data_IF_928247480720
#
_entry.id   IF_928247480720
#
_cell.length_a   1.000
_cell.length_b   1.000
_cell.length_c   1.000
_cell.angle_alpha   90.00
_cell.angle_beta   90.00
_cell.angle_gamma   90.00
#
_symmetry.space_group_name_H-M   'P 1'
#
loop_
_entity.id
_entity.type
_entity.pdbx_description
1 polymer ?
#
# COMPACT_ATOMS: atom_id res chain seq x y z
N UNK A 1 7.28 -25.68 -11.08
CA UNK A 1 7.99 -24.63 -10.63
C UNK A 1 8.97 -24.57 -9.87
N UNK A 2 10.36 -25.09 -10.41
CA UNK A 2 11.32 -25.32 -9.17
C UNK A 2 11.34 -23.91 -8.37
N UNK A 3 12.03 -24.47 -7.00
CA UNK A 3 12.62 -23.89 -5.88
C UNK A 3 13.62 -22.77 -6.39
N UNK A 4 14.59 -22.89 -7.24
CA UNK A 4 15.39 -21.66 -8.12
C UNK A 4 14.62 -20.60 -8.38
N UNK A 5 13.19 -21.13 -9.15
CA UNK A 5 12.53 -19.91 -10.06
C UNK A 5 12.07 -19.10 -9.17
N UNK A 6 11.29 -19.60 -7.77
CA UNK A 6 10.94 -19.12 -6.84
C UNK A 6 11.99 -18.32 -6.38
N UNK A 7 13.10 -18.55 -5.65
CA UNK A 7 14.45 -17.62 -5.04
C UNK A 7 14.59 -16.56 -6.15
N UNK A 8 14.91 -16.32 -7.67
CA UNK A 8 15.15 -15.79 -8.06
C UNK A 8 13.79 -14.55 -8.26
N UNK A 9 12.96 -14.81 -8.07
CA UNK A 9 11.24 -14.28 -8.37
C UNK A 9 11.15 -13.36 -6.84
N UNK A 10 11.47 -14.15 -6.08
CA UNK A 10 11.56 -13.32 -4.31
C UNK A 10 12.79 -12.57 -4.62
N UNK A 11 14.06 -12.43 -5.22
CA UNK A 11 15.37 -11.53 -5.15
C UNK A 11 14.96 -10.49 -6.03
N UNK A 12 13.90 -10.52 -6.99
CA UNK A 12 13.66 -9.36 -7.98
C UNK A 12 13.02 -8.52 -7.35
N UNK A 13 11.75 -9.47 -6.31
CA UNK A 13 10.74 -8.89 -5.67
C UNK A 13 10.78 -8.11 -4.69
N UNK A 14 12.13 -8.45 -3.81
CA UNK A 14 12.99 -7.80 -2.86
C UNK A 14 13.62 -6.27 -3.40
N UNK A 15 13.54 -5.97 -4.46
CA UNK A 15 14.39 -5.04 -5.08
C UNK A 15 12.95 -4.19 -5.53
N UNK A 16 12.31 -3.81 -4.62
CA UNK A 16 11.18 -2.80 -5.13
C UNK A 16 12.10 -1.71 -6.55
N UNK A 17 11.61 -1.58 -7.80
CA UNK A 17 12.03 -0.81 -8.66
C UNK A 17 11.50 0.30 -7.99
N UNK A 18 12.76 1.36 -7.54
CA UNK A 18 12.04 2.98 -7.56
C UNK A 18 11.41 3.24 -8.53
N UNK A 19 10.05 3.01 -9.00
CA UNK A 19 9.67 3.28 -10.26
C UNK A 19 8.82 4.24 -10.07
N UNK A 20 8.70 5.44 -10.05
CA UNK A 20 7.90 6.61 -10.93
C UNK A 20 6.47 6.12 -10.33
N UNK A 21 5.87 6.70 -9.43
CA UNK A 21 4.21 6.75 -9.18
C UNK A 21 3.19 7.27 -10.52
N UNK A 22 4.10 7.24 -11.56
CA UNK A 22 3.63 8.12 -12.78
C UNK A 22 2.65 6.85 -13.42
N UNK A 23 3.32 5.79 -13.43
CA UNK A 23 2.57 4.36 -13.95
C UNK A 23 0.94 4.25 -13.78
N UNK A 24 0.53 4.99 -12.96
CA UNK A 24 -0.49 4.33 -12.35
C UNK A 24 -2.01 4.86 -13.33
N UNK A 25 -1.82 4.84 -14.51
CA UNK A 25 -3.27 4.86 -15.08
C UNK A 25 -3.09 4.59 -16.51
N UNK A 26 -2.02 3.88 -16.79
CA UNK A 26 -1.54 3.29 -18.46
C UNK A 26 -1.83 1.59 -18.21
N UNK A 27 -1.82 0.60 -16.64
CA UNK A 27 -1.73 -0.37 -17.53
C UNK A 27 -2.27 -0.98 -16.77
N UNK A 28 -3.88 -0.13 -16.69
CA UNK A 28 -4.91 -0.73 -15.80
C UNK A 28 -6.70 -0.13 -16.77
N UNK A 29 -7.10 -0.45 -17.60
CA UNK A 29 -8.77 0.01 -18.32
C UNK A 29 -8.87 -0.23 -16.46
N UNK A 30 -10.26 1.14 -16.40
CA UNK A 30 -10.73 1.58 -15.61
C UNK A 30 -11.88 0.25 -15.06
N UNK A 31 -12.13 -0.58 -16.53
CA UNK A 31 -13.68 -1.11 -16.38
C UNK A 31 -13.10 -2.71 -15.56
N UNK A 32 -11.64 -2.93 -15.88
CA UNK A 32 -11.18 -4.18 -14.89
C UNK A 32 -11.08 -4.20 -13.43
N UNK A 33 -11.14 -2.98 -13.01
CA UNK A 33 -10.98 -2.86 -11.21
C UNK A 33 -12.28 -3.10 -10.38
N UNK A 34 -11.73 -4.18 -10.24
CA UNK A 34 -12.86 -4.87 -9.15
C UNK A 34 -13.63 -4.27 -7.84
N UNK A 35 -12.29 -4.01 -6.85
CA UNK A 35 -12.73 -3.13 -5.81
C UNK A 35 -11.15 -2.62 -5.65
N UNK A 36 -11.55 -1.35 -4.88
CA UNK A 36 -10.48 -0.96 -4.43
C UNK A 36 -10.39 -0.40 -2.79
N UNK A 37 -9.47 -0.76 -2.16
CA UNK A 37 -8.90 -0.32 -1.05
C UNK A 37 -8.58 1.46 -1.12
N UNK A 38 -9.06 1.83 -0.45
CA UNK A 38 -8.49 3.22 -0.70
C UNK A 38 -7.35 3.93 -0.13
N UNK A 39 -6.77 4.92 -0.17
CA UNK A 39 -5.23 5.69 0.13
C UNK A 39 -5.57 5.96 1.49
N UNK A 40 -4.80 4.94 2.78
CA UNK A 40 -4.55 5.30 4.00
C UNK A 40 -3.34 4.20 4.44
N UNK A 41 -3.06 5.03 6.18
CA UNK A 41 -2.31 4.11 6.83
C UNK A 41 -2.69 3.36 7.61
N UNK A 42 -2.43 2.08 8.05
CA UNK A 42 -2.92 0.78 8.58
C UNK A 42 -3.76 1.81 10.20
N UNK A 43 -4.46 0.80 10.77
CA UNK A 43 -5.07 1.55 12.09
C UNK A 43 -4.11 1.87 12.90
N UNK A 44 -4.14 3.17 13.30
CA UNK A 44 -3.37 3.52 14.86
C UNK A 44 -2.25 3.47 13.91
N UNK A 45 -0.96 3.03 12.88
CA UNK A 45 -0.15 3.11 12.37
C UNK A 45 0.55 1.77 12.69
N UNK A 46 -0.42 0.53 12.72
CA UNK A 46 0.05 -0.43 12.67
C UNK A 46 0.97 -1.25 11.68
N UNK A 47 1.83 -2.65 12.03
CA UNK A 47 1.84 -3.45 10.91
C UNK A 47 0.99 -3.76 10.18
N UNK A 48 1.41 -4.60 9.09
CA UNK A 48 -0.10 -5.38 8.69
C UNK A 48 1.12 -6.23 7.32
N UNK A 49 0.42 -7.19 7.30
CA UNK A 49 0.81 -8.19 6.23
C UNK A 49 -0.50 -8.88 5.67
N UNK A 50 -0.24 -8.94 3.80
CA UNK A 50 -1.38 -9.72 3.20
C UNK A 50 -0.80 -11.28 2.62
N UNK A 51 -1.46 -11.56 2.91
CA UNK A 51 -1.14 -12.94 1.63
C UNK A 51 -2.56 -13.26 1.04
N UNK A 52 -2.00 -13.25 -0.56
CA UNK A 52 -3.16 -13.62 -1.49
C UNK A 52 -3.10 -15.12 -2.03
N UNK A 53 -4.14 -15.32 -1.95
CA UNK A 53 -4.66 -16.58 -2.34
C UNK A 53 -4.67 -17.06 -3.50
N UNK A 54 -6.09 -15.96 -4.03
CA UNK A 54 -6.35 -15.85 -5.26
C UNK A 54 -6.67 -14.66 -5.66
N UNK A 55 -6.15 -14.44 -7.66
CA UNK A 55 -6.70 -13.50 -7.51
C UNK A 55 -5.37 -12.41 -7.95
N UNK A 56 -5.33 -11.01 -8.31
CA UNK A 56 -4.20 -10.65 -8.65
C UNK A 56 -4.09 -9.06 -8.31
N UNK A 57 -3.74 -8.31 -6.60
CA UNK A 57 -3.68 -7.03 -6.66
C UNK A 57 -2.49 -6.18 -6.71
N UNK A 58 -2.81 -5.16 -7.37
CA UNK A 58 -1.85 -3.66 -7.31
C UNK A 58 -1.43 -3.21 -6.50
N UNK A 59 -0.60 -2.75 -5.60
CA UNK A 59 0.05 -2.24 -4.35
C UNK A 59 0.70 -1.19 -4.54
N UNK A 60 0.28 -0.12 -3.82
CA UNK A 60 1.06 1.51 -4.26
C UNK A 60 1.54 1.46 -2.73
N UNK A 61 2.51 1.58 -2.03
CA UNK A 61 3.19 1.94 -1.06
C UNK A 61 3.95 3.21 -0.81
N UNK A 62 3.69 3.99 -0.36
CA UNK A 62 4.60 5.39 0.52
C UNK A 62 5.56 5.30 1.94
N UNK A 63 6.37 5.56 1.65
CA UNK A 63 7.04 5.69 2.82
C UNK A 63 6.51 6.91 3.72
N UNK A 64 6.33 6.33 5.27
CA UNK A 64 6.36 7.58 5.76
C UNK A 64 6.74 9.06 5.28
N UNK A 65 6.02 10.40 5.35
CA UNK A 65 6.48 11.69 5.21
C UNK A 65 6.39 11.87 3.40
N UNK A 66 5.88 10.75 2.30
CA UNK A 66 5.77 11.00 1.09
C UNK A 66 3.97 11.36 1.12
N UNK A 67 3.06 11.20 1.34
CA UNK A 67 1.84 11.79 1.78
C UNK A 67 1.98 13.03 2.00
N UNK A 68 2.69 13.47 2.70
CA UNK A 68 2.35 15.12 3.11
C UNK A 68 2.53 15.68 1.61
N UNK A 69 2.76 15.40 0.55
CA UNK A 69 2.86 15.94 -0.82
C UNK A 69 1.52 15.68 -1.60
N UNK A 70 0.59 14.78 -1.01
CA UNK A 70 -0.81 14.80 -1.75
C UNK A 70 -1.38 15.53 -0.35
N UNK A 71 -1.00 16.12 0.50
CA UNK A 71 -2.29 16.90 1.27
C UNK A 71 -2.66 18.21 0.92
N UNK A 72 -4.19 18.28 0.80
CA UNK A 72 -4.80 19.48 0.02
C UNK A 72 -6.24 19.50 1.34
N UNK A 73 -6.19 21.07 1.76
CA UNK A 73 -7.14 20.73 2.36
C UNK A 73 -6.50 20.28 3.94
N UNK A 74 -5.57 20.02 4.65
CA UNK A 74 -5.82 19.36 5.54
C UNK A 74 -6.08 18.11 5.40
N UNK A 75 -6.27 17.08 4.48
CA UNK A 75 -6.89 15.94 3.71
C UNK A 75 -6.11 14.76 2.51
N UNK A 76 -5.73 13.80 2.99
CA UNK A 76 -5.23 13.41 2.06
C UNK A 76 -6.37 12.70 1.17
N UNK A 77 -6.02 12.45 -0.25
CA UNK A 77 -6.97 12.03 -1.24
C UNK A 77 -7.70 10.30 -1.08
N UNK A 78 -8.29 10.09 -1.08
CA UNK A 78 -9.26 8.92 -1.10
C UNK A 78 -9.17 7.65 -2.14
N UNK A 79 -8.40 8.17 -3.11
CA UNK A 79 -8.00 7.79 -4.33
C UNK A 79 -6.73 8.64 -4.61
N UNK A 80 -5.27 7.95 -5.25
CA UNK A 80 -4.55 7.93 -5.80
C UNK A 80 -4.92 9.18 -7.24
N UNK A 81 -5.78 7.93 -7.85
CA UNK A 81 -5.92 8.23 -9.23
C UNK A 81 -6.52 9.45 -9.75
N UNK A 82 -6.87 10.24 -8.34
CA UNK A 82 -7.62 11.67 -8.66
C UNK A 82 -6.80 12.75 -8.50
N UNK A 83 -5.24 12.40 -8.50
CA UNK A 83 -4.03 13.31 -8.17
C UNK A 83 -3.50 13.38 -9.33
N UNK A 84 -2.51 14.94 -10.19
CA UNK A 84 -2.73 15.36 -11.13
C UNK A 84 -1.22 14.48 -11.03
N UNK A 85 -0.64 13.96 -12.67
CA UNK A 85 0.24 13.38 -13.01
C UNK A 85 1.37 13.92 -12.58
N UNK A 86 1.60 15.08 -12.55
CA UNK A 86 3.12 16.14 -12.04
C UNK A 86 3.60 15.38 -10.50
N UNK A 87 2.14 15.92 -9.52
CA UNK A 87 1.85 15.38 -8.07
C UNK A 87 2.29 13.45 -7.89
N UNK A 88 1.87 12.98 -8.34
CA UNK A 88 2.26 11.70 -8.80
C UNK A 88 3.54 11.26 -9.11
N UNK A 89 3.85 11.70 -9.97
CA UNK A 89 5.59 11.68 -10.51
C UNK A 89 6.34 11.97 -9.45
N UNK A 90 6.02 13.07 -8.49
CA UNK A 90 6.98 14.09 -7.32
C UNK A 90 7.33 13.06 -6.35
N UNK A 91 5.90 11.97 -6.33
CA UNK A 91 6.46 10.90 -5.15
C UNK A 91 7.30 9.79 -5.12
N UNK A 92 8.21 9.67 -4.43
CA UNK A 92 9.21 8.26 -4.12
C UNK A 92 8.07 7.29 -3.26
N UNK A 93 8.01 6.18 -3.82
CA UNK A 93 7.05 4.80 -3.66
C UNK A 93 7.32 3.15 -4.15
N UNK A 94 6.90 2.26 -3.58
CA UNK A 94 7.18 1.44 -4.08
C UNK A 94 5.51 0.97 -5.27
N UNK A 95 5.17 0.40 -6.35
CA UNK A 95 4.62 -0.09 -7.10
C UNK A 95 4.70 -1.32 -7.41
N UNK A 96 3.98 -2.52 -6.86
CA UNK A 96 4.23 -3.73 -7.12
C UNK A 96 2.84 -4.67 -7.01
N UNK A 97 3.12 -5.49 -7.50
CA UNK A 97 1.55 -6.49 -8.08
C UNK A 97 1.91 -8.15 -7.45
N UNK A 98 1.15 -7.87 -6.39
CA UNK A 98 0.54 -9.52 -5.74
C UNK A 98 0.19 -10.49 -6.47
N UNK A 99 0.97 -11.05 -6.84
CA UNK A 99 0.47 -12.51 -7.41
C UNK A 99 -0.48 -13.57 -6.21
N UNK A 100 -1.06 -14.27 -6.84
CA UNK A 100 -1.24 -15.57 -6.19
C UNK A 100 -0.29 -16.56 -5.43
N UNK A 101 -0.50 -16.61 -3.90
CA UNK A 101 0.98 -17.24 -3.44
C UNK A 101 1.60 -16.15 -2.51
N UNK A 102 1.54 -14.89 -2.87
CA UNK A 102 2.65 -13.80 -2.62
C UNK A 102 2.36 -13.49 -1.42
N UNK A 103 3.09 -13.01 -0.01
CA UNK A 103 2.98 -12.76 1.34
C UNK A 103 3.56 -11.10 1.24
N UNK A 104 2.64 -10.05 1.44
CA UNK A 104 3.46 -8.62 1.48
C UNK A 104 3.60 -8.29 2.94
N UNK A 105 4.54 -7.87 3.54
CA UNK A 105 4.50 -6.90 4.52
C UNK A 105 4.64 -5.36 4.67
N UNK A 106 3.77 -4.78 4.93
CA UNK A 106 3.58 -3.30 5.50
C UNK A 106 3.76 -3.00 6.65
N UNK A 107 5.42 -2.09 6.51
CA UNK A 107 6.16 -1.35 7.92
C UNK A 107 5.03 -0.48 8.52
N UNK A 108 5.03 -0.38 9.36
CA UNK A 108 4.55 0.88 10.71
C UNK A 108 4.83 2.26 9.80
N UNK A 109 2.74 2.77 9.77
CA UNK A 109 2.88 4.06 8.80
C UNK A 109 3.50 4.33 7.92
N UNK A 110 3.67 3.45 6.78
CA UNK A 110 3.75 3.48 5.68
C UNK A 110 2.58 3.19 4.95
N UNK A 111 1.62 4.86 4.27
CA UNK A 111 0.30 4.85 3.66
C UNK A 111 0.16 3.91 2.17
N UNK A 112 -0.90 3.18 1.64
CA UNK A 112 -0.53 2.04 0.79
C UNK A 112 -2.48 2.37 -0.13
N UNK A 113 -2.47 2.04 -1.52
CA UNK A 113 -3.59 1.92 -1.71
C UNK A 113 -3.73 0.49 -2.68
N UNK A 114 -4.57 -0.67 -2.62
CA UNK A 114 -5.07 -1.50 -2.99
C UNK A 114 -5.93 -1.82 -4.02
N UNK A 115 -5.61 -2.04 -5.64
CA UNK A 115 -6.64 -2.40 -6.34
C UNK A 115 -6.49 -3.65 -6.79
N UNK A 116 -7.73 -4.72 -6.36
CA UNK A 116 -7.95 -6.02 -6.98
C UNK A 116 -8.43 -5.62 -8.57
N UNK A 117 -7.11 -6.42 -9.07
CA UNK A 117 -7.16 -6.14 -11.00
C UNK A 117 -8.47 -7.27 -11.07
N UNK A 118 -8.28 -8.74 -10.01
CA UNK A 118 -9.24 -9.62 -10.49
C UNK A 118 -10.29 -10.15 -9.23
N UNK A 119 -11.33 -10.99 -9.64
CA UNK A 119 -11.58 -11.36 -7.88
C UNK A 119 -10.63 -12.03 -7.45
N UNK A 120 -10.53 -11.58 -6.04
CA UNK A 120 -9.38 -11.55 -5.30
C UNK A 120 -10.31 -12.30 -3.94
N UNK A 121 -9.58 -13.34 -3.33
CA UNK A 121 -9.34 -13.82 -1.80
C UNK A 121 -7.69 -13.90 -1.52
N UNK A 122 -8.03 -12.98 0.15
CA UNK A 122 -6.51 -12.78 0.93
C UNK A 122 -7.10 -12.71 2.30
N UNK A 123 -5.68 -13.06 3.05
CA UNK A 123 -5.46 -13.07 4.18
C UNK A 123 -4.91 -11.67 4.66
N UNK A 124 -5.35 -11.19 5.50
CA UNK A 124 -4.50 -9.62 6.22
C UNK A 124 -4.70 -9.38 7.78
N UNK A 125 -3.68 -9.08 8.20
CA UNK A 125 -3.97 -9.13 9.89
C UNK A 125 -2.99 -7.83 10.12
N UNK A 126 -3.29 -6.94 10.84
CA UNK A 126 -2.51 -5.71 11.58
C UNK A 126 -2.06 -6.34 13.37
N UNK A 127 -0.63 -5.76 13.36
CA UNK A 127 0.07 -6.22 14.86
C UNK A 127 0.57 -4.83 15.39
N UNK A 128 1.19 -4.99 16.19
CA UNK A 128 2.11 -3.62 16.67
C UNK A 128 2.58 -4.54 18.16
N UNK A 129 3.68 -4.09 18.11
CA UNK A 129 4.78 -5.00 19.62
C UNK A 129 6.07 -3.50 19.93
N UNK A 130 6.79 -4.00 20.32
CA UNK A 130 7.42 -3.04 21.58
C UNK A 130 7.99 -1.79 20.68
N UNK A 131 8.56 -2.23 19.13
CA UNK A 131 9.20 -1.19 18.30
C UNK A 131 8.17 -0.64 18.06
N UNK A 132 6.83 -0.48 17.83
CA UNK A 132 5.91 0.28 17.56
C UNK A 132 4.79 0.79 18.37
N UNK A 133 4.61 0.74 19.73
CA UNK A 133 3.84 0.66 20.33
C UNK A 133 3.67 2.01 21.21
N UNK A 134 4.43 2.82 20.97
CA UNK A 134 4.75 4.10 21.60
C UNK A 134 4.05 5.09 19.72
N UNK A 135 4.50 4.54 19.03
CA UNK A 135 3.46 5.63 17.57
C UNK A 135 2.21 4.77 17.33
N UNK A 136 1.82 3.66 17.86
CA UNK A 136 0.46 3.85 17.76
C UNK A 136 -0.37 4.07 18.95
N UNK A 137 0.06 4.31 19.92
CA UNK A 137 -0.21 4.86 21.08
C UNK A 137 -0.82 6.57 20.87
N UNK A 138 0.33 7.10 20.58
CA UNK A 138 0.18 8.56 19.81
C UNK A 138 -0.57 8.55 18.83
N UNK A 139 -1.22 7.37 17.56
CA UNK A 139 -1.80 8.15 16.77
C UNK A 139 -3.27 7.36 17.05
N UNK A 140 -3.36 6.39 18.33
CA UNK A 140 -4.42 6.13 18.98
C UNK A 140 -5.24 7.55 20.04
N UNK A 141 -4.12 8.29 20.79
CA UNK A 141 -4.65 9.58 21.31
C UNK A 141 -4.96 10.54 20.72
N UNK A 142 -4.23 10.94 19.18
CA UNK A 142 -4.58 11.54 18.80
C UNK A 142 -6.37 11.74 17.68
N UNK A 143 -6.37 10.14 17.57
CA UNK A 143 -7.89 10.14 17.18
C UNK A 143 -8.53 10.31 18.42
N UNK A 144 -8.94 9.82 19.17
CA UNK A 144 -9.49 10.08 20.46
C UNK A 144 -9.84 11.25 20.86
N UNK A 145 -8.94 12.34 21.23
CA UNK A 145 -8.78 14.06 21.06
C UNK A 145 -9.40 14.16 19.84
N UNK A 146 -9.34 14.03 18.47
CA UNK A 146 -10.12 14.80 17.97
C UNK A 146 -11.54 14.76 17.37
N UNK A 147 -11.90 13.16 17.79
CA UNK A 147 -13.39 12.75 17.73
C UNK A 147 -14.39 13.16 18.86
N UNK A 148 -13.73 13.98 19.41
CA UNK A 148 -14.47 15.26 20.15
C UNK A 148 -14.45 16.38 20.13
#
# INVERSE_FOLDING_TARGET
MDSADRVARFEKLQLGEKLPVTVLTEECDPKEIYRRTPFHCDVFGSYSWSANIAGRKLWILLPPGQEKKLLCRNRLPWDLGECSSETLSSLSGIRLLQEPGDVLFVPSGWHHQVANLEACISINHNWFNACNARHCHDRFHYCWRTAV
#
